data_IF_265337732934
#
_entry.id   IF_265337732934
#
_cell.length_a   1.000
_cell.length_b   1.000
_cell.length_c   1.000
_cell.angle_alpha   90.00
_cell.angle_beta   90.00
_cell.angle_gamma   90.00
#
_symmetry.space_group_name_H-M   'P 1'
#
loop_
_entity.id
_entity.type
_entity.pdbx_description
1 polymer ?
#
# COMPACT_ATOMS: atom_id res chain seq x y z
N UNK A 1 -11.17 -9.99 -10.20
CA UNK A 1 -11.92 -11.90 -10.84
C UNK A 1 -12.03 -12.73 -9.14
N UNK A 2 -12.81 -13.41 -8.99
CA UNK A 2 -13.41 -14.43 -7.64
C UNK A 2 -11.29 -15.01 -8.06
N UNK A 3 -11.12 -14.98 -6.35
CA UNK A 3 -9.40 -15.63 -6.54
C UNK A 3 -8.35 -14.62 -7.06
N UNK A 4 -8.89 -13.48 -7.04
CA UNK A 4 -7.49 -12.31 -7.60
C UNK A 4 -7.20 -11.57 -6.93
N UNK A 5 -5.92 -11.42 -6.58
CA UNK A 5 -5.38 -10.52 -5.77
C UNK A 5 -4.72 -9.28 -6.28
N UNK A 6 -5.67 -7.69 -6.51
CA UNK A 6 -5.03 -6.64 -6.85
C UNK A 6 -3.45 -6.16 -5.87
N UNK A 7 -2.19 -6.66 -6.52
CA UNK A 7 -0.92 -6.40 -6.27
C UNK A 7 -0.35 -4.80 -4.93
N UNK A 8 -0.01 -5.20 -4.35
CA UNK A 8 0.62 -4.25 -3.43
C UNK A 8 1.03 -3.31 -3.96
N UNK A 9 0.70 -2.02 -3.90
CA UNK A 9 0.87 -1.08 -4.87
C UNK A 9 0.37 0.29 -3.92
N UNK A 10 0.77 1.81 -4.21
CA UNK A 10 0.61 3.15 -3.80
C UNK A 10 0.06 3.90 -4.92
N UNK A 11 -0.95 4.97 -4.54
CA UNK A 11 -0.94 6.58 -5.79
C UNK A 11 0.28 7.42 -4.73
N UNK A 12 0.79 8.11 -5.85
CA UNK A 12 2.12 9.18 -5.53
C UNK A 12 1.43 10.42 -5.11
N UNK A 13 0.42 10.88 -5.46
CA UNK A 13 -0.53 11.81 -4.37
C UNK A 13 -2.08 11.84 -4.86
N UNK A 14 -2.79 11.17 -5.29
CA UNK A 14 -4.29 11.07 -5.34
C UNK A 14 -4.69 10.05 -4.13
N UNK A 15 -5.65 11.06 -2.74
CA UNK A 15 -6.34 9.67 -2.35
C UNK A 15 -7.67 9.15 -2.83
N UNK A 16 -7.83 7.95 -3.15
CA UNK A 16 -9.26 7.54 -3.25
C UNK A 16 -9.96 6.77 -1.95
N UNK A 17 -11.11 7.79 -2.85
CA UNK A 17 -12.28 7.21 -1.99
C UNK A 17 -12.94 6.05 -2.76
N UNK A 18 -13.20 4.88 -2.16
CA UNK A 18 -13.31 3.55 -3.11
C UNK A 18 -14.63 3.11 -2.53
N UNK A 19 -15.81 2.60 -3.52
CA UNK A 19 -16.64 2.09 -2.55
C UNK A 19 -16.97 0.22 -3.98
N UNK A 20 -17.42 -0.16 -2.58
CA UNK A 20 -17.71 -1.60 -3.47
C UNK A 20 -18.98 -1.58 -4.17
N UNK A 21 -19.58 -1.57 -5.24
CA UNK A 21 -20.24 -2.03 -6.08
C UNK A 21 -20.89 -3.07 -6.50
N UNK A 22 -19.94 -4.59 -5.97
CA UNK A 22 -20.85 -5.69 -6.25
C UNK A 22 -19.16 -6.55 -5.80
N UNK A 23 -19.87 -7.78 -5.41
CA UNK A 23 -18.90 -8.65 -4.75
C UNK A 23 -18.42 -8.74 -3.57
N UNK A 24 -17.65 -9.53 -3.11
CA UNK A 24 -16.85 -9.50 -1.85
C UNK A 24 -15.36 -9.44 -1.95
N UNK A 25 -14.59 -9.48 -0.71
CA UNK A 25 -13.26 -9.32 -0.77
C UNK A 25 -12.28 -8.95 0.58
N UNK A 26 -10.83 -8.80 0.54
CA UNK A 26 -10.23 -8.30 1.39
C UNK A 26 -9.64 -7.24 1.11
N UNK A 27 -9.28 -5.94 1.91
CA UNK A 27 -8.55 -5.06 1.40
C UNK A 27 -7.64 -5.27 2.58
N UNK A 28 -5.97 -5.09 2.33
CA UNK A 28 -4.94 -4.60 3.42
C UNK A 28 -4.27 -3.09 3.34
N UNK A 29 -4.18 -2.46 3.93
CA UNK A 29 -3.45 -1.26 4.17
C UNK A 29 -2.37 -1.36 5.04
N UNK A 30 -1.31 -0.41 4.59
CA UNK A 30 -0.28 0.09 5.18
C UNK A 30 -0.24 1.24 5.62
N UNK A 31 -0.08 1.58 6.98
CA UNK A 31 0.45 3.26 7.43
C UNK A 31 1.29 3.16 8.27
N UNK A 32 2.16 4.41 8.83
CA UNK A 32 2.83 4.36 9.98
C UNK A 32 2.13 4.82 11.02
N UNK A 33 2.37 4.63 12.39
CA UNK A 33 1.75 5.30 13.53
C UNK A 33 3.18 5.69 14.67
N UNK A 34 3.07 6.70 15.29
CA UNK A 34 4.11 7.29 16.12
C UNK A 34 3.92 6.32 17.32
N UNK A 35 3.92 6.02 18.06
CA UNK A 35 3.63 5.98 19.44
C UNK A 35 3.72 6.84 20.25
N UNK A 36 4.23 7.76 20.54
CA UNK A 36 3.95 8.99 21.42
C UNK A 36 2.82 9.32 20.74
N UNK A 37 1.85 9.57 19.87
CA UNK A 37 0.30 9.94 20.00
C UNK A 37 -0.70 9.35 20.53
N UNK A 38 -0.32 7.96 21.55
CA UNK A 38 -1.28 7.63 22.37
C UNK A 38 -1.71 8.40 23.49
N UNK A 39 -0.47 9.12 23.59
CA UNK A 39 -0.54 9.97 25.12
C UNK A 39 -1.43 11.35 25.27
N UNK A 40 -1.29 12.22 24.01
CA UNK A 40 -1.76 13.44 23.40
C UNK A 40 -2.89 13.44 23.17
N UNK A 41 -4.00 12.63 23.48
CA UNK A 41 -4.97 12.61 22.59
C UNK A 41 -5.96 13.74 23.65
N UNK A 42 -5.11 14.21 24.94
CA UNK A 42 -5.85 15.17 25.62
C UNK A 42 -4.83 16.30 26.01
N UNK A 43 -4.90 17.22 24.77
CA UNK A 43 -4.63 18.89 24.98
C UNK A 43 -3.01 19.19 24.02
N UNK A 44 -3.37 20.28 22.98
CA UNK A 44 -2.72 21.05 22.49
C UNK A 44 -1.95 20.49 21.48
N UNK A 45 -2.29 21.69 20.61
CA UNK A 45 -1.31 21.66 18.89
C UNK A 45 -0.35 23.03 19.29
N UNK A 46 0.94 22.47 19.22
CA UNK A 46 1.92 23.84 19.48
C UNK A 46 3.44 23.01 20.01
N UNK A 47 4.02 22.28 19.19
CA UNK A 47 5.45 22.53 19.50
C UNK A 47 5.93 21.23 18.38
N UNK A 48 6.85 21.96 17.61
CA UNK A 48 8.34 21.97 17.10
C UNK A 48 9.49 21.59 17.62
N UNK A 49 9.44 20.74 18.47
CA UNK A 49 10.98 20.66 18.80
C UNK A 49 11.72 19.17 18.83
N UNK A 50 12.77 19.32 18.55
CA UNK A 50 13.88 18.11 18.13
C UNK A 50 14.17 16.87 18.59
N UNK A 51 15.03 16.32 17.75
CA UNK A 51 16.48 14.90 18.52
C UNK A 51 15.24 13.98 19.19
N UNK A 52 13.98 13.93 18.70
CA UNK A 52 13.73 12.28 19.39
C UNK A 52 13.43 11.08 18.18
N UNK A 53 14.37 9.89 18.13
CA UNK A 53 14.17 8.93 16.94
C UNK A 53 12.60 8.98 17.45
N UNK A 54 11.60 9.05 16.89
CA UNK A 54 10.24 8.78 17.04
C UNK A 54 10.28 7.82 16.11
N UNK A 55 10.02 6.67 17.07
CA UNK A 55 9.61 4.83 16.47
C UNK A 55 8.86 4.90 15.48
N UNK A 56 8.54 5.19 14.33
CA UNK A 56 7.82 5.27 13.31
C UNK A 56 7.43 3.22 13.19
N UNK A 57 5.97 2.93 13.82
CA UNK A 57 5.78 1.71 13.60
C UNK A 57 4.98 1.41 12.77
N UNK A 58 5.38 0.28 11.51
CA UNK A 58 4.32 0.02 10.57
C UNK A 58 2.71 -0.61 11.68
N UNK A 59 2.34 -0.08 10.79
CA UNK A 59 0.61 -0.25 10.95
C UNK A 59 -0.05 -1.11 9.85
N UNK A 60 -0.56 -2.33 10.69
CA UNK A 60 -1.76 -2.80 9.20
C UNK A 60 -3.25 -2.49 9.36
N UNK A 61 -3.73 -2.29 8.91
CA UNK A 61 -5.14 -1.95 8.60
C UNK A 61 -5.98 -2.99 7.43
N UNK A 62 -7.02 -4.02 8.21
CA UNK A 62 -7.36 -5.11 7.63
C UNK A 62 -9.20 -4.67 7.58
N UNK A 63 -9.54 -4.75 6.24
CA UNK A 63 -10.81 -5.16 6.69
C UNK A 63 -11.60 -6.22 5.53
N UNK A 64 -12.78 -6.90 5.75
CA UNK A 64 -13.60 -7.38 4.77
C UNK A 64 -14.31 -6.21 4.20
N UNK A 65 -14.34 -6.69 2.69
CA UNK A 65 -15.48 -5.77 1.58
C UNK A 65 -16.96 -6.17 1.25
N UNK A 66 -17.81 -5.98 1.01
CA UNK A 66 -19.17 -6.23 0.93
C UNK A 66 -19.75 -4.80 0.15
N UNK A 67 -21.03 -5.24 -0.47
CA UNK A 67 -21.96 -4.01 -1.09
C UNK A 67 -22.11 -2.84 -0.58
N UNK A 68 -22.02 -1.74 -0.70
CA UNK A 68 -21.99 -0.59 -0.34
C UNK A 68 -21.02 -0.10 0.74
N UNK A 69 -19.79 -1.16 1.00
CA UNK A 69 -18.80 -0.49 2.01
C UNK A 69 -17.89 0.91 1.20
N UNK A 70 -17.47 1.69 2.35
CA UNK A 70 -16.41 2.80 1.53
C UNK A 70 -15.58 2.34 2.21
N UNK A 71 -14.32 2.79 1.53
CA UNK A 71 -13.15 2.76 2.94
C UNK A 71 -12.28 3.64 1.69
N UNK A 72 -11.05 4.70 2.38
CA UNK A 72 -9.97 5.46 2.19
C UNK A 72 -8.77 4.59 1.77
N UNK A 73 -8.16 5.21 0.91
CA UNK A 73 -6.34 5.05 0.41
C UNK A 73 -6.19 6.23 0.10
N UNK A 74 -4.89 6.46 1.47
CA UNK A 74 -4.22 7.60 1.71
C UNK A 74 -3.58 8.07 0.46
N UNK A 75 -3.40 9.08 -0.06
CA UNK A 75 -1.93 9.02 -0.75
C UNK A 75 -0.48 8.35 -0.18
N UNK A 76 0.37 8.03 -0.83
CA UNK A 76 1.43 6.72 -0.16
C UNK A 76 1.56 5.57 0.51
N UNK A 77 0.09 5.17 1.03
CA UNK A 77 -0.44 4.13 1.44
C UNK A 77 -0.21 2.80 0.80
N UNK A 78 0.55 1.65 0.91
CA UNK A 78 0.60 0.44 0.60
C UNK A 78 -0.84 -0.03 0.54
N UNK A 79 -1.36 -0.53 -0.82
CA UNK A 79 -2.76 -1.38 -0.28
C UNK A 79 -2.60 -2.22 -0.74
N UNK A 80 -3.43 -3.48 -0.71
CA UNK A 80 -4.20 -4.79 -1.54
C UNK A 80 -5.14 -5.08 -1.41
N UNK A 81 -5.53 -5.58 -2.22
CA UNK A 81 -6.66 -6.09 -2.37
C UNK A 81 -7.16 -7.87 -2.92
N UNK A 82 -7.85 -8.44 -2.20
CA UNK A 82 -7.98 -9.98 -2.30
C UNK A 82 -9.67 -10.12 -2.66
N UNK A 83 -9.79 -10.63 -4.31
CA UNK A 83 -11.53 -10.84 -4.34
C UNK A 83 -11.90 -12.33 -3.93
N UNK A 84 -12.86 -12.31 -2.76
CA UNK A 84 -13.57 -13.54 -2.76
C UNK A 84 -14.81 -13.79 -3.70
N UNK A 85 -14.82 -13.36 -4.61
CA UNK A 85 -16.22 -13.33 -5.28
C UNK A 85 -15.50 -12.52 -6.45
N UNK A 86 -16.24 -12.63 -8.24
CA UNK A 86 -15.93 -10.94 -8.54
C UNK A 86 -16.29 -10.13 -8.00
N UNK A 87 -15.17 -9.29 -7.63
CA UNK A 87 -15.03 -8.15 -6.82
C UNK A 87 -15.28 -6.59 -7.98
N UNK A 88 -16.16 -5.79 -8.29
CA UNK A 88 -15.82 -4.50 -8.50
C UNK A 88 -15.81 -3.70 -7.62
N UNK A 89 -15.11 -2.65 -8.00
CA UNK A 89 -14.75 -1.22 -7.04
C UNK A 89 -14.89 -0.09 -7.88
N UNK A 90 -15.50 1.00 -7.60
CA UNK A 90 -15.20 1.85 -8.08
C UNK A 90 -14.81 3.42 -7.12
N UNK A 91 -13.58 4.02 -7.79
CA UNK A 91 -12.74 4.68 -6.72
C UNK A 91 -13.28 6.29 -7.03
N UNK A 92 -13.47 7.23 -6.23
CA UNK A 92 -13.04 8.30 -6.26
C UNK A 92 -11.73 9.27 -6.24
N UNK A 93 -10.80 9.69 -6.91
CA UNK A 93 -9.68 10.28 -6.79
C UNK A 93 -9.25 11.66 -6.57
N UNK A 94 -9.39 12.18 -5.20
CA UNK A 94 -8.99 13.38 -5.11
C UNK A 94 -7.18 13.77 -4.96
N UNK A 95 -7.50 14.90 -5.60
CA UNK A 95 -5.61 15.30 -6.42
C UNK A 95 -5.08 14.28 -7.32
N UNK A 96 -5.83 14.14 -8.02
CA UNK A 96 -5.63 13.14 -9.26
C UNK A 96 -4.56 13.65 -10.23
N UNK A 97 -4.60 14.73 -10.39
CA UNK A 97 -2.91 15.22 -11.45
C UNK A 97 -1.99 14.67 -11.06
N UNK A 98 -1.14 14.38 -12.08
CA UNK A 98 0.27 13.66 -12.52
C UNK A 98 0.39 12.11 -10.83
N UNK A 99 -0.93 12.00 -10.69
CA UNK A 99 -0.73 10.69 -10.25
C UNK A 99 -0.16 9.83 -10.64
N UNK A 100 0.82 8.87 -10.11
CA UNK A 100 1.15 7.66 -10.37
C UNK A 100 0.59 6.22 -9.34
N UNK A 101 0.21 5.55 -10.30
CA UNK A 101 -0.31 4.09 -9.41
C UNK A 101 1.55 3.40 -9.18
N UNK A 102 2.03 3.60 -7.86
CA UNK A 102 3.11 2.55 -8.00
C UNK A 102 3.17 1.23 -7.37
N UNK A 103 3.75 0.20 -8.10
CA UNK A 103 3.32 -1.63 -7.49
C UNK A 103 4.68 -1.48 -6.81
N UNK A 104 4.37 -2.55 -6.33
CA UNK A 104 5.87 -3.10 -5.09
C UNK A 104 5.74 -5.01 -5.55
N UNK A 105 5.39 -4.82 -6.15
CA UNK A 105 5.20 -6.65 -6.93
C UNK A 105 4.92 -6.81 -8.40
N UNK A 106 5.17 -7.74 -8.65
CA UNK A 106 4.91 -7.86 -10.02
C UNK A 106 5.72 -8.00 -11.05
N UNK A 107 5.97 -8.08 -12.33
CA UNK A 107 6.99 -7.99 -13.55
C UNK A 107 7.00 -5.85 -13.89
N UNK A 108 5.42 -5.62 -14.13
CA UNK A 108 5.48 -4.38 -14.41
C UNK A 108 5.23 -3.29 -13.21
N UNK A 109 6.19 -2.31 -13.97
CA UNK A 109 5.82 -0.72 -12.62
C UNK A 109 5.63 -1.40 -10.89
N UNK A 110 6.66 -2.08 -10.77
CA UNK A 110 7.33 -2.91 -9.75
C UNK A 110 8.50 -1.84 -9.33
N UNK A 111 8.33 -0.60 -8.59
CA UNK A 111 9.26 0.33 -8.52
C UNK A 111 10.72 -0.13 -7.66
N UNK A 112 10.26 -1.28 -6.81
CA UNK A 112 11.18 -2.07 -5.98
C UNK A 112 12.33 -3.03 -6.98
N UNK A 113 11.98 -2.98 -7.99
CA UNK A 113 12.61 -3.47 -9.03
C UNK A 113 13.33 -2.53 -10.27
N UNK A 114 12.91 -1.77 -9.80
CA UNK A 114 14.15 0.06 -10.52
C UNK A 114 14.85 0.27 -9.16
N UNK A 115 14.94 0.21 -8.44
CA UNK A 115 15.71 0.10 -7.29
C UNK A 115 17.32 -0.06 -7.89
N UNK A 116 18.29 0.80 -7.66
CA UNK A 116 20.10 0.38 -8.72
C UNK A 116 20.70 -0.69 -7.69
N UNK A 117 21.50 -1.61 -7.83
CA UNK A 117 22.35 -2.76 -7.42
C UNK A 117 22.28 -2.12 -6.05
N UNK A 118 23.79 -1.17 -5.99
CA UNK A 118 23.76 -0.64 -4.76
C UNK A 118 23.19 -0.58 -3.75
N UNK A 119 22.07 0.44 -4.13
CA UNK A 119 20.92 0.88 -3.05
C UNK A 119 20.30 -0.40 -2.87
N UNK A 120 20.01 -1.29 -3.75
CA UNK A 120 19.27 -2.79 -2.87
C UNK A 120 19.73 -3.61 -1.79
N UNK A 121 21.53 -3.63 -2.40
CA UNK A 121 22.40 -4.23 -1.40
C UNK A 121 22.13 -3.24 0.48
N UNK A 122 22.30 -1.84 0.46
CA UNK A 122 22.33 -1.41 1.19
C UNK A 122 21.01 -1.29 2.26
N UNK A 123 19.65 -1.17 1.21
CA UNK A 123 18.30 -1.29 1.86
C UNK A 123 17.66 -2.71 2.51
N UNK A 124 18.61 -3.54 1.85
CA UNK A 124 17.57 -5.02 2.19
C UNK A 124 18.27 -5.92 2.82
N UNK A 125 18.03 -7.09 3.99
CA UNK A 125 18.73 -8.37 3.73
C UNK A 125 19.65 -8.54 2.48
N UNK A 126 20.42 -9.08 2.21
CA UNK A 126 20.82 -10.12 0.85
C UNK A 126 21.82 -9.43 -0.27
N UNK A 127 22.06 -9.68 -1.05
CA UNK A 127 22.93 -9.52 -2.16
C UNK A 127 21.86 -8.42 -3.02
N UNK A 128 22.34 -8.16 -4.12
CA UNK A 128 21.16 -7.64 -4.93
C UNK A 128 20.41 -8.19 -5.93
N UNK A 129 21.43 -9.72 -6.20
CA UNK A 129 21.17 -10.66 -7.13
C UNK A 129 20.23 -11.25 -6.70
N UNK A 130 20.17 -11.87 -4.74
CA UNK A 130 18.93 -12.71 -4.11
C UNK A 130 17.63 -11.80 -4.67
N UNK A 131 17.66 -10.34 -3.93
CA UNK A 131 16.57 -9.78 -3.94
C UNK A 131 15.92 -9.35 -5.48
N UNK A 132 17.08 -9.48 -6.69
CA UNK A 132 16.12 -9.03 -8.37
C UNK A 132 15.65 -10.52 -8.36
N UNK A 133 16.28 -11.92 -7.46
CA UNK A 133 15.72 -13.32 -8.04
C UNK A 133 14.26 -13.58 -7.27
N UNK A 134 14.35 -12.89 -5.86
CA UNK A 134 13.19 -12.62 -5.47
C UNK A 134 11.93 -12.04 -6.15
N UNK A 135 12.55 -10.97 -6.82
CA UNK A 135 10.97 -9.83 -7.08
C UNK A 135 10.56 -10.50 -9.03
N UNK A 136 11.73 -11.44 -9.28
CA UNK A 136 11.49 -12.11 -10.70
C UNK A 136 10.66 -13.11 -10.60
N UNK A 137 10.24 -13.64 -9.52
CA UNK A 137 9.35 -14.95 -9.34
C UNK A 137 7.96 -14.29 -9.59
N UNK A 138 7.22 -13.61 -9.38
CA UNK A 138 5.82 -12.55 -9.88
C UNK A 138 6.27 -12.43 -11.17
N UNK A 139 5.37 -13.54 -11.66
CA UNK A 139 5.54 -13.55 -13.35
C UNK A 139 4.05 -12.79 -14.10
N UNK A 140 2.85 -12.57 -13.27
CA UNK A 140 1.77 -11.58 -13.23
C UNK A 140 2.41 -10.36 -12.97
N UNK A 141 1.43 -8.90 -13.64
CA UNK A 141 1.18 -7.99 -13.44
C UNK A 141 0.41 -7.36 -12.79
N UNK A 142 0.31 -6.48 -12.20
CA UNK A 142 -0.97 -5.74 -11.69
C UNK A 142 -2.49 -6.83 -10.79
N UNK A 143 -2.41 -7.51 -11.25
CA UNK A 143 -3.01 -8.63 -10.86
C UNK A 143 -2.63 -10.26 -10.54
N UNK A 144 -2.88 -11.01 -10.03
CA UNK A 144 -2.26 -12.14 -9.56
C UNK A 144 -3.18 -13.23 -9.04
N UNK A 145 -3.23 -14.35 -9.52
CA UNK A 145 -3.96 -15.64 -9.13
C UNK A 145 -3.03 -15.69 -7.28
N UNK A 146 -4.52 -16.00 -6.38
CA UNK A 146 -3.68 -16.74 -5.01
C UNK A 146 -4.47 -17.84 -4.89
#
# INVERSE_FOLDING_TARGET
MEGSLLLPHYNSRATLIVTVVEGKGEFELVGQRNENQQEQREENEEEEEEGQERSRQVQRYRARLSPGDVFVIPAGHPVAVSASSNLYLVGFGINAENNRRNFLAGEEDNVISQIHRPVKELAFPGSAQQVNRLLKNQKQSYFANV
#
